data_IF_487889844062
#
_entry.id   IF_487889844062
#
_cell.length_a   1.000
_cell.length_b   1.000
_cell.length_c   1.000
_cell.angle_alpha   90.00
_cell.angle_beta   90.00
_cell.angle_gamma   90.00
#
_symmetry.space_group_name_H-M   'P 1'
#
loop_
_entity.id
_entity.type
_entity.pdbx_description
1 polymer ?
#
# COMPACT_ATOMS: atom_id res chain seq x y z
N UNK A 1 -5.65 -29.43 79.76
CA UNK A 1 -4.49 -29.84 79.28
C UNK A 1 -5.05 -30.06 77.76
N UNK A 2 -4.17 -29.69 77.07
CA UNK A 2 -3.34 -29.86 75.32
C UNK A 2 -4.48 -29.89 74.23
N UNK A 3 -4.84 -29.39 73.00
CA UNK A 3 -3.38 -29.55 72.39
C UNK A 3 -3.86 -28.45 71.35
N UNK A 4 -2.95 -27.63 70.22
CA UNK A 4 -2.83 -26.55 69.61
C UNK A 4 -2.78 -27.44 68.13
N UNK A 5 -3.20 -27.27 67.29
CA UNK A 5 -3.03 -27.25 66.27
C UNK A 5 -2.96 -26.52 64.84
N UNK A 6 -1.91 -26.04 64.32
CA UNK A 6 -1.33 -25.12 63.52
C UNK A 6 -1.78 -26.02 62.07
N UNK A 7 -2.69 -25.01 61.23
CA UNK A 7 -2.85 -25.34 59.31
C UNK A 7 -2.28 -24.28 58.97
N UNK A 8 -1.24 -24.85 58.00
CA UNK A 8 -0.76 -23.86 57.20
C UNK A 8 -1.27 -23.09 55.83
N UNK A 9 -1.68 -22.50 55.37
CA UNK A 9 -2.19 -21.27 54.44
C UNK A 9 -1.56 -21.66 53.48
N UNK A 10 -2.44 -22.85 52.55
CA UNK A 10 -1.89 -22.59 51.05
C UNK A 10 -2.52 -21.25 49.89
N UNK A 11 -1.93 -20.81 49.82
CA UNK A 11 -1.87 -19.55 49.22
C UNK A 11 -2.22 -20.24 47.71
N UNK A 12 -3.73 -20.58 47.48
CA UNK A 12 -4.25 -20.76 45.85
C UNK A 12 -4.24 -19.50 45.20
N UNK A 13 -3.23 -19.27 44.10
CA UNK A 13 -2.88 -18.39 43.11
C UNK A 13 -4.35 -18.14 42.22
N UNK A 14 -4.58 -17.28 41.72
CA UNK A 14 -6.13 -17.82 40.65
C UNK A 14 -5.56 -18.17 39.32
N UNK A 15 -5.78 -18.79 39.12
CA UNK A 15 -5.52 -20.11 37.63
C UNK A 15 -6.17 -18.96 36.83
N UNK A 16 -5.32 -18.21 35.78
CA UNK A 16 -5.76 -17.27 35.04
C UNK A 16 -5.84 -18.32 33.96
N UNK A 17 -7.43 -18.43 33.24
CA UNK A 17 -7.68 -19.53 32.48
C UNK A 17 -7.39 -18.41 30.54
N UNK A 18 -6.45 -18.90 30.36
CA UNK A 18 -6.08 -18.46 28.86
C UNK A 18 -7.00 -18.77 28.07
N UNK A 19 -7.65 -17.68 27.64
CA UNK A 19 -8.80 -17.40 26.96
C UNK A 19 -7.98 -17.86 25.34
N UNK A 20 -8.29 -18.85 24.79
CA UNK A 20 -7.08 -19.35 23.09
C UNK A 20 -7.74 -17.49 22.27
N UNK A 21 -6.37 -17.34 22.09
CA UNK A 21 -6.68 -16.00 21.31
C UNK A 21 -7.54 -16.15 20.05
N UNK A 22 -8.27 -15.94 19.61
CA UNK A 22 -9.32 -15.50 18.20
C UNK A 22 -8.15 -16.14 16.55
N UNK A 23 -7.95 -16.94 16.55
CA UNK A 23 -7.59 -17.33 15.77
C UNK A 23 -8.17 -16.67 14.33
N UNK A 24 -7.19 -15.59 14.14
CA UNK A 24 -7.67 -14.80 12.90
C UNK A 24 -7.47 -15.35 11.77
N UNK A 25 -8.72 -16.28 11.39
CA UNK A 25 -8.79 -17.17 10.48
C UNK A 25 -8.54 -16.11 9.34
N UNK A 26 -7.04 -16.85 8.46
CA UNK A 26 -6.50 -16.00 7.34
C UNK A 26 -8.03 -15.92 6.56
N UNK A 27 -7.71 -13.70 6.46
CA UNK A 27 -9.21 -13.66 5.44
C UNK A 27 -9.45 -14.80 4.15
N UNK A 28 -9.89 -15.43 3.82
CA UNK A 28 -10.29 -16.29 3.24
C UNK A 28 -10.31 -15.52 1.89
N UNK A 29 -9.59 -15.09 0.86
CA UNK A 29 -9.48 -14.50 -0.25
C UNK A 29 -10.50 -14.93 -0.76
N UNK A 30 -11.52 -15.23 -1.96
CA UNK A 30 -12.64 -15.91 -2.20
C UNK A 30 -11.83 -17.36 -2.70
N UNK A 31 -11.93 -18.22 -2.78
CA UNK A 31 -10.89 -19.53 -2.50
C UNK A 31 -10.09 -19.63 -4.27
N UNK A 32 -11.34 -19.02 -5.14
CA UNK A 32 -11.37 -19.07 -6.69
C UNK A 32 -10.36 -17.95 -7.15
N UNK A 33 -11.00 -16.92 -6.51
CA UNK A 33 -9.72 -16.07 -6.98
C UNK A 33 -8.45 -16.05 -6.22
N UNK A 34 -7.96 -16.47 -5.06
CA UNK A 34 -6.79 -16.34 -4.52
C UNK A 34 -5.96 -17.66 -5.64
N UNK A 35 -6.87 -18.58 -6.23
CA UNK A 35 -6.21 -19.75 -6.80
C UNK A 35 -5.75 -19.31 -8.45
N UNK A 36 -6.09 -18.13 -8.67
CA UNK A 36 -5.82 -17.52 -9.94
C UNK A 36 -5.30 -15.90 -9.53
N UNK A 37 -4.48 -15.88 -9.15
CA UNK A 37 -3.74 -14.37 -8.49
C UNK A 37 -2.43 -14.92 -9.04
N UNK A 38 -1.69 -14.18 -9.69
CA UNK A 38 -0.64 -14.25 -10.22
C UNK A 38 0.42 -14.19 -8.91
N UNK A 39 1.18 -15.26 -8.90
CA UNK A 39 2.61 -14.84 -7.61
C UNK A 39 3.62 -13.77 -7.50
N UNK A 40 4.21 -13.02 -7.18
CA UNK A 40 5.30 -12.10 -7.29
C UNK A 40 6.34 -12.55 -7.22
N UNK A 41 7.32 -12.14 -7.77
CA UNK A 41 8.95 -11.76 -7.57
C UNK A 41 8.75 -11.30 -5.99
N UNK A 42 9.87 -12.62 -5.08
CA UNK A 42 9.94 -12.24 -3.87
C UNK A 42 10.94 -10.93 -3.76
N UNK A 43 11.73 -10.25 -4.73
CA UNK A 43 12.73 -9.50 -4.44
C UNK A 43 11.61 -8.42 -4.90
N UNK A 44 10.17 -8.47 -5.23
CA UNK A 44 9.55 -7.29 -5.14
C UNK A 44 8.50 -6.69 -3.38
N UNK A 45 8.84 -8.26 -3.06
CA UNK A 45 7.98 -8.04 -1.91
C UNK A 45 8.45 -8.49 -1.12
N UNK A 46 9.80 -8.55 -0.74
CA UNK A 46 10.35 -8.57 0.53
C UNK A 46 10.43 -7.58 1.93
N UNK A 47 10.07 -6.57 1.34
CA UNK A 47 10.50 -4.98 2.00
C UNK A 47 9.81 -4.05 1.77
N UNK A 48 9.13 -3.02 2.50
CA UNK A 48 8.23 -2.08 2.26
C UNK A 48 8.68 -0.86 0.89
N UNK A 49 10.50 -0.87 1.08
CA UNK A 49 10.93 -0.49 0.31
C UNK A 49 10.63 -0.78 -1.22
N UNK A 50 10.65 -2.62 -1.51
CA UNK A 50 10.40 -3.01 -2.65
C UNK A 50 9.05 -3.27 -3.13
N UNK A 51 8.10 -3.05 -2.43
CA UNK A 51 6.97 -3.07 -3.19
C UNK A 51 6.66 -1.81 -3.35
N UNK A 52 6.84 -0.90 -3.01
CA UNK A 52 6.81 0.17 -3.30
C UNK A 52 7.07 0.95 -4.33
N UNK A 53 8.71 0.76 -5.09
CA UNK A 53 9.43 0.85 -5.70
C UNK A 53 8.67 -0.09 -7.01
N UNK A 54 8.53 -1.59 -6.87
CA UNK A 54 7.69 -2.44 -7.85
C UNK A 54 6.26 -2.00 -8.30
N UNK A 55 5.62 -1.41 -7.46
CA UNK A 55 4.60 -0.29 -7.57
C UNK A 55 4.60 0.85 -8.61
N UNK A 56 5.34 1.38 -8.34
CA UNK A 56 6.06 2.74 -9.63
C UNK A 56 6.15 2.30 -10.62
N UNK A 57 7.03 1.43 -10.68
CA UNK A 57 7.97 0.75 -11.74
C UNK A 57 6.98 0.03 -12.96
N UNK A 58 6.28 -0.58 -12.15
CA UNK A 58 5.18 -1.69 -12.89
C UNK A 58 4.26 -1.03 -14.33
N UNK A 59 4.13 0.38 -13.42
CA UNK A 59 2.89 1.21 -14.23
C UNK A 59 3.85 2.07 -15.43
N UNK A 60 4.87 2.14 -14.97
CA UNK A 60 6.27 3.03 -15.48
C UNK A 60 6.83 2.50 -17.04
N UNK A 61 7.00 3.29 -17.89
CA UNK A 61 7.76 3.28 -19.21
C UNK A 61 7.35 3.84 -20.58
N UNK A 62 7.75 3.94 -21.69
CA UNK A 62 8.05 4.70 -22.54
C UNK A 62 6.87 4.56 -23.28
N UNK A 63 6.35 5.27 -24.50
CA UNK A 63 5.02 5.23 -25.23
C UNK A 63 5.11 4.07 -26.30
N UNK A 64 3.42 3.19 -26.09
CA UNK A 64 3.84 2.06 -26.43
C UNK A 64 4.36 0.70 -26.07
N UNK A 65 5.03 0.62 -24.76
CA UNK A 65 5.19 -0.58 -24.08
C UNK A 65 4.02 -0.49 -22.98
N UNK A 66 3.64 -2.28 -23.90
CA UNK A 66 3.03 -2.81 -22.79
C UNK A 66 3.34 -2.87 -20.82
N UNK A 67 2.38 -2.84 -20.20
CA UNK A 67 2.60 -3.30 -18.99
C UNK A 67 2.35 -4.74 -18.66
N UNK A 68 3.41 -4.91 -17.92
CA UNK A 68 3.53 -6.39 -16.67
C UNK A 68 2.44 -6.20 -15.82
N UNK A 69 1.08 -6.57 -16.29
CA UNK A 69 -0.32 -6.33 -15.59
C UNK A 69 -0.54 -7.46 -14.22
N UNK A 70 0.61 -9.03 -14.71
CA UNK A 70 0.12 -9.66 -13.93
C UNK A 70 1.54 -9.47 -12.54
N UNK A 71 2.44 -8.78 -13.02
CA UNK A 71 3.35 -8.15 -12.05
C UNK A 71 2.29 -7.24 -11.22
N UNK A 72 1.65 -6.31 -11.53
CA UNK A 72 1.21 -5.58 -10.94
C UNK A 72 -0.19 -6.01 -9.59
N UNK A 73 -0.77 -6.61 -10.11
CA UNK A 73 -1.38 -7.76 -9.60
C UNK A 73 -0.93 -8.54 -8.67
N UNK A 74 -0.28 -8.92 -8.86
CA UNK A 74 0.70 -9.76 -7.70
C UNK A 74 0.95 -8.91 -6.77
N UNK A 75 1.26 -7.72 -6.82
CA UNK A 75 1.25 -6.80 -5.41
C UNK A 75 0.72 -6.52 -4.53
N UNK A 76 -1.03 -6.96 -4.85
CA UNK A 76 -2.24 -6.42 -4.40
C UNK A 76 -2.28 -7.61 -3.57
N UNK A 77 -3.38 -8.02 -2.41
CA UNK A 77 -4.36 -8.93 -2.33
C UNK A 77 -5.41 -8.57 -3.49
N UNK A 78 -5.93 -9.92 -3.72
CA UNK A 78 -6.73 -9.74 -4.04
C UNK A 78 -8.34 -8.73 -4.34
N UNK A 79 -8.21 -8.73 -2.84
CA UNK A 79 -9.47 -7.61 -2.70
C UNK A 79 -9.23 -6.34 -2.23
N UNK A 80 -7.96 -5.54 -2.86
CA UNK A 80 -7.90 -4.67 -2.82
C UNK A 80 -8.00 -3.21 -3.42
N UNK A 81 -8.49 -2.09 -3.04
CA UNK A 81 -8.74 -1.11 -3.68
C UNK A 81 -7.89 -0.20 -3.76
N UNK A 82 -7.94 0.21 -5.11
CA UNK A 82 -7.69 1.81 -5.72
C UNK A 82 -8.44 2.83 -5.95
N UNK A 83 -8.37 3.75 -5.33
CA UNK A 83 -9.58 4.81 -4.85
C UNK A 83 -8.81 5.89 -5.65
N UNK A 84 -9.32 6.33 -6.34
CA UNK A 84 -9.05 7.91 -6.76
C UNK A 84 -10.20 9.13 -6.14
N UNK A 85 -9.22 10.13 -5.65
CA UNK A 85 -10.32 11.50 -5.26
C UNK A 85 -10.38 12.60 -6.94
N UNK A 86 -11.15 13.18 -6.60
CA UNK A 86 -11.62 14.35 -7.60
C UNK A 86 -12.45 15.10 -7.06
N UNK A 87 -12.52 16.05 -8.48
CA UNK A 87 -14.21 17.17 -8.43
C UNK A 87 -14.94 16.72 -9.72
N UNK A 88 -15.80 16.58 -9.33
CA UNK A 88 -16.46 17.09 -10.69
C UNK A 88 -16.43 17.97 -11.31
N UNK A 89 -16.84 18.65 -12.86
CA UNK A 89 -16.86 19.82 -12.91
C UNK A 89 -17.52 20.72 -12.66
N UNK A 90 -18.61 20.36 -11.48
CA UNK A 90 -19.50 21.48 -10.69
C UNK A 90 -19.01 21.41 -9.34
N UNK A 91 -17.54 20.86 -9.30
CA UNK A 91 -16.28 21.29 -8.13
C UNK A 91 -17.11 20.20 -6.60
N UNK A 92 -17.88 19.39 -7.25
CA UNK A 92 -18.09 18.59 -6.07
C UNK A 92 -17.17 17.30 -5.62
N UNK A 93 -16.61 17.13 -4.52
CA UNK A 93 -15.83 16.07 -4.29
C UNK A 93 -16.55 14.95 -4.36
N UNK A 94 -16.06 14.14 -4.98
CA UNK A 94 -16.00 12.43 -5.17
C UNK A 94 -14.86 11.23 -5.72
N UNK A 95 -15.11 10.17 -5.64
CA UNK A 95 -14.12 8.91 -5.74
C UNK A 95 -14.56 7.87 -6.41
N UNK A 96 -13.47 7.39 -7.26
CA UNK A 96 -14.26 6.20 -7.81
C UNK A 96 -13.48 4.70 -6.87
N UNK A 97 -14.25 3.83 -7.60
CA UNK A 97 -13.48 2.18 -6.51
C UNK A 97 -13.61 1.50 -7.51
N UNK A 98 -12.25 0.98 -7.53
CA UNK A 98 -11.41 -0.41 -8.31
C UNK A 98 -10.60 -1.17 -8.24
N UNK A 99 -10.77 -2.40 -8.63
CA UNK A 99 -9.85 -3.63 -7.95
C UNK A 99 -8.48 -3.31 -9.11
N UNK A 100 -7.96 -4.19 -8.60
CA UNK A 100 -6.23 -3.82 -9.45
C UNK A 100 -6.51 -4.06 -11.30
N UNK A 101 -7.36 -5.29 -11.56
CA UNK A 101 -7.95 -5.52 -12.24
C UNK A 101 -8.65 -4.32 -13.18
N UNK A 102 -9.83 -4.00 -12.56
CA UNK A 102 -10.42 -2.73 -12.89
C UNK A 102 -9.71 -1.39 -13.24
N UNK A 103 -8.45 -1.21 -12.32
CA UNK A 103 -7.39 0.10 -12.75
C UNK A 103 -6.30 -0.45 -14.09
N UNK A 104 -5.93 -2.08 -14.04
CA UNK A 104 -5.56 -2.46 -15.09
C UNK A 104 -5.87 -1.44 -17.00
N UNK A 105 -7.21 -2.39 -16.52
CA UNK A 105 -8.15 -2.22 -17.57
C UNK A 105 -8.44 -0.41 -18.10
N UNK A 106 -8.80 0.17 -17.10
CA UNK A 106 -9.16 1.60 -17.14
C UNK A 106 -7.72 2.19 -17.39
N UNK A 107 -6.68 2.26 -16.76
CA UNK A 107 -5.52 3.03 -16.81
C UNK A 107 -4.70 2.70 -17.75
N UNK A 108 -4.60 0.91 -18.72
CA UNK A 108 -3.62 0.60 -19.31
C UNK A 108 -3.10 1.38 -20.29
N UNK A 109 -4.30 1.52 -21.15
CA UNK A 109 -4.65 1.83 -22.49
C UNK A 109 -4.06 3.35 -22.71
N UNK A 110 -4.03 4.25 -21.58
CA UNK A 110 -3.58 5.29 -21.30
C UNK A 110 -2.13 5.72 -21.17
N UNK A 111 -1.59 4.90 -20.30
CA UNK A 111 -0.57 4.57 -20.03
C UNK A 111 0.54 3.90 -21.05
N UNK A 112 0.25 3.26 -21.73
CA UNK A 112 0.60 2.88 -22.41
C UNK A 112 1.10 3.52 -23.75
N UNK A 113 -0.93 4.08 -24.31
CA UNK A 113 -0.28 5.19 -25.24
C UNK A 113 0.66 6.88 -25.12
N UNK A 114 0.80 6.85 -24.18
CA UNK A 114 1.07 8.61 -24.01
C UNK A 114 2.65 8.54 -23.23
N UNK A 115 2.86 6.86 -22.86
CA UNK A 115 4.48 6.92 -22.29
C UNK A 115 3.95 7.43 -20.96
N UNK A 116 4.41 6.95 -19.67
CA UNK A 116 3.95 7.23 -18.19
C UNK A 116 5.21 6.42 -17.25
N UNK A 117 5.85 8.00 -16.61
CA UNK A 117 6.81 7.66 -15.52
C UNK A 117 5.96 8.13 -14.30
N UNK A 118 6.10 7.36 -13.49
CA UNK A 118 5.38 8.10 -11.81
C UNK A 118 6.53 7.73 -11.14
N UNK A 119 6.82 8.61 -10.46
CA UNK A 119 8.32 8.06 -8.95
C UNK A 119 7.87 8.32 -8.00
N UNK A 120 7.95 8.09 -6.79
CA UNK A 120 8.22 8.92 -5.66
C UNK A 120 8.78 9.77 -5.36
N UNK A 121 8.72 10.79 -4.48
CA UNK A 121 9.72 11.47 -4.83
C UNK A 121 9.82 11.96 -2.78
N UNK A 122 8.91 11.75 -2.24
CA UNK A 122 8.93 11.83 -0.65
C UNK A 122 7.60 10.78 -0.42
N UNK A 123 7.80 10.35 0.78
CA UNK A 123 7.56 9.18 1.96
C UNK A 123 7.55 9.86 3.48
N UNK A 124 6.01 10.27 3.88
CA UNK A 124 6.30 9.84 5.62
C UNK A 124 5.30 8.17 5.86
N UNK A 125 5.82 7.45 6.64
CA UNK A 125 5.70 6.46 6.95
C UNK A 125 5.56 6.19 8.15
N UNK A 126 4.03 5.16 8.81
CA UNK A 126 3.91 4.94 10.07
C UNK A 126 3.88 3.43 10.08
N UNK A 127 4.16 2.62 11.31
CA UNK A 127 4.08 1.42 11.17
C UNK A 127 3.79 0.26 12.13
N UNK A 128 2.65 -1.06 12.50
CA UNK A 128 2.92 -1.29 13.89
C UNK A 128 2.28 -2.98 13.24
N UNK A 129 3.32 -3.36 13.59
CA UNK A 129 3.57 -4.74 13.51
C UNK A 129 3.38 -5.20 12.15
N UNK A 130 2.31 -5.93 11.61
CA UNK A 130 2.06 -6.12 9.82
C UNK A 130 1.29 -4.91 9.44
N UNK A 131 1.43 -3.93 9.92
CA UNK A 131 0.60 -2.78 9.37
C UNK A 131 1.68 -1.72 8.90
N UNK A 132 1.73 -1.52 7.68
CA UNK A 132 1.85 0.13 7.48
C UNK A 132 1.15 1.15 6.63
N UNK A 133 1.30 2.08 6.68
CA UNK A 133 0.61 3.16 6.10
C UNK A 133 2.04 3.88 5.26
N UNK A 134 1.71 4.18 4.22
CA UNK A 134 2.78 5.26 2.90
C UNK A 134 2.00 6.11 2.51
N UNK A 135 1.94 7.42 3.39
CA UNK A 135 2.05 8.95 2.48
C UNK A 135 2.87 9.02 1.58
N UNK A 136 2.90 8.37 0.55
CA UNK A 136 4.03 8.45 -0.75
C UNK A 136 3.99 9.80 -1.71
N UNK A 137 4.47 10.55 -1.67
CA UNK A 137 4.26 12.00 -2.73
C UNK A 137 4.78 11.49 -4.28
N UNK A 138 4.24 11.48 -5.34
CA UNK A 138 4.83 10.84 -6.65
C UNK A 138 5.01 12.42 -7.58
N UNK A 139 5.41 11.94 -8.25
CA UNK A 139 5.68 13.00 -9.69
C UNK A 139 5.23 12.14 -11.13
N UNK A 140 4.53 12.68 -11.94
CA UNK A 140 4.51 11.49 -13.03
C UNK A 140 5.01 12.48 -14.50
N UNK A 141 5.52 12.18 -15.36
CA UNK A 141 6.11 12.64 -16.63
C UNK A 141 5.41 11.64 -17.52
N UNK A 142 6.20 12.09 -19.03
CA UNK A 142 5.55 11.67 -20.36
C UNK A 142 6.87 10.98 -20.77
N UNK A 143 7.89 11.40 -20.62
CA UNK A 143 9.29 10.47 -20.88
C UNK A 143 10.17 10.87 -19.14
N UNK A 144 10.90 9.55 -18.57
CA UNK A 144 11.72 9.51 -18.00
C UNK A 144 12.68 11.14 -17.37
N UNK A 145 12.86 11.81 -19.20
CA UNK A 145 14.08 12.59 -19.05
C UNK A 145 13.32 14.27 -19.16
N UNK A 146 11.81 14.33 -19.22
CA UNK A 146 11.05 14.99 -19.47
C UNK A 146 11.59 16.08 -17.77
N UNK A 147 12.10 17.53 -18.02
CA UNK A 147 12.73 18.55 -17.13
C UNK A 147 11.12 18.59 -15.95
N UNK A 148 10.37 18.75 -16.58
CA UNK A 148 9.10 19.32 -15.33
C UNK A 148 8.04 17.64 -15.50
N UNK A 149 7.62 17.57 -14.37
CA UNK A 149 6.35 16.57 -14.58
C UNK A 149 5.03 17.25 -14.90
N UNK A 150 4.15 16.70 -14.96
CA UNK A 150 2.78 17.17 -15.71
C UNK A 150 1.96 16.39 -15.04
N UNK A 151 1.84 16.07 -13.87
CA UNK A 151 0.92 15.88 -12.85
C UNK A 151 2.26 15.58 -11.61
N UNK A 152 1.16 15.65 -9.95
CA UNK A 152 2.08 15.33 -8.72
C UNK A 152 0.70 14.94 -8.18
N UNK A 153 1.40 14.50 -6.92
CA UNK A 153 -0.03 14.24 -5.94
C UNK A 153 0.59 13.46 -4.55
N UNK A 154 -0.06 12.45 -3.92
CA UNK A 154 -0.45 11.87 -2.90
C UNK A 154 -0.73 10.53 -2.89
N UNK A 155 -0.15 9.51 -2.68
CA UNK A 155 -0.74 8.65 -2.80
C UNK A 155 -0.73 7.72 -0.95
N UNK A 156 -2.12 7.53 -0.88
CA UNK A 156 -2.17 6.95 0.78
C UNK A 156 -2.01 5.37 0.85
N UNK A 157 -1.19 5.04 1.09
CA UNK A 157 -0.40 3.20 0.49
C UNK A 157 -0.83 2.38 1.91
N UNK A 158 -1.82 1.87 2.21
CA UNK A 158 -1.76 0.55 3.10
C UNK A 158 -1.23 -0.78 3.03
N UNK A 159 -0.83 -0.87 3.49
CA UNK A 159 0.29 -2.20 3.17
C UNK A 159 0.15 -3.49 4.12
N UNK A 160 0.29 -4.52 3.79
CA UNK A 160 -0.09 -5.61 5.43
C UNK A 160 1.63 -6.84 5.08
N UNK A 161 1.79 -7.13 6.16
CA UNK A 161 2.86 -8.77 5.93
C UNK A 161 1.87 -9.58 6.59
N UNK A 162 2.15 -10.84 6.01
CA UNK A 162 1.40 -11.77 6.37
C UNK A 162 2.09 -12.55 7.09
N UNK A 163 3.65 -12.58 7.22
CA UNK A 163 4.51 -13.21 8.26
C UNK A 163 5.42 -14.06 6.99
N UNK A 164 5.46 -13.74 5.77
CA UNK A 164 6.06 -13.96 4.48
C UNK A 164 6.71 -13.11 3.29
N UNK A 165 5.58 -12.48 3.49
CA UNK A 165 6.11 -11.14 2.45
C UNK A 165 5.25 -10.07 2.37
N UNK A 166 5.16 -9.16 1.67
CA UNK A 166 4.34 -7.71 1.61
C UNK A 166 3.13 -7.88 0.76
N UNK A 167 2.15 -7.02 0.85
CA UNK A 167 1.15 -6.81 0.11
C UNK A 167 0.35 -5.38 0.29
N UNK A 168 0.36 -4.41 -0.99
CA UNK A 168 -0.50 -3.98 -1.04
C UNK A 168 -2.24 -3.91 -0.64
N UNK A 169 -3.08 -3.16 0.16
CA UNK A 169 -4.21 -3.36 0.42
C UNK A 169 -4.99 -2.50 0.16
N UNK A 170 -4.75 -0.99 -0.10
CA UNK A 170 -5.26 -0.28 -0.75
C UNK A 170 -4.41 1.06 -1.06
N UNK A 171 -4.62 1.52 -2.45
CA UNK A 171 -4.17 2.97 -2.54
C UNK A 171 -5.37 3.83 -2.73
N UNK A 172 -4.92 4.50 -2.08
CA UNK A 172 -6.32 6.30 -1.77
C UNK A 172 -5.67 7.21 -2.35
N UNK A 173 -5.72 8.16 -3.49
CA UNK A 173 -4.99 8.93 -3.68
C UNK A 173 -5.49 10.39 -4.29
N UNK A 174 -5.05 11.20 -4.09
CA UNK A 174 -5.52 12.70 -4.76
C UNK A 174 -4.28 13.29 -5.44
N UNK A 175 -4.63 13.87 -6.93
CA UNK A 175 -3.74 14.86 -7.58
C UNK A 175 -3.68 16.00 -6.46
N UNK A 176 -2.33 16.69 -6.93
CA UNK A 176 -2.34 18.20 -6.63
C UNK A 176 -2.51 18.57 -7.52
N UNK A 177 -3.87 20.40 -7.26
CA UNK A 177 -4.26 21.15 -7.97
C UNK A 177 -3.97 22.84 -8.13
N UNK A 178 -3.71 23.50 -8.28
CA UNK A 178 -3.35 24.74 -7.66
C UNK A 178 -4.62 25.46 -6.76
N UNK A 179 -5.90 25.26 -6.78
CA UNK A 179 -6.13 25.27 -4.88
C UNK A 179 -5.65 24.22 -4.20
N UNK A 180 -5.20 23.16 -4.37
CA UNK A 180 -4.62 22.18 -3.54
C UNK A 180 -3.29 21.84 -3.86
N UNK A 181 -2.20 22.92 -3.41
CA UNK A 181 -1.12 22.27 -3.20
C UNK A 181 -0.29 21.28 -2.10
N UNK A 182 0.53 20.57 -2.78
CA UNK A 182 1.28 19.37 -1.79
C UNK A 182 1.99 20.11 -0.54
N UNK A 183 1.05 20.06 0.45
CA UNK A 183 2.13 20.39 2.03
C UNK A 183 3.71 20.29 2.27
N UNK A 184 4.24 21.32 2.07
CA UNK A 184 5.94 21.26 1.54
C UNK A 184 6.53 20.15 2.90
N UNK A 185 5.61 19.40 4.45
CA UNK A 185 6.56 18.38 5.21
C UNK A 185 6.52 16.99 4.02
N UNK A 186 5.62 17.45 2.86
CA UNK A 186 5.55 16.01 2.02
C UNK A 186 6.12 16.27 0.44
N UNK A 187 7.03 17.37 0.67
CA UNK A 187 7.86 17.20 -0.42
C UNK A 187 9.17 16.67 -0.02
N UNK A 188 10.15 16.57 -1.04
CA UNK A 188 11.36 16.31 -0.71
C UNK A 188 12.23 17.74 0.10
N UNK A 189 12.86 17.35 1.02
CA UNK A 189 13.56 17.71 1.99
C UNK A 189 14.80 18.52 1.11
N UNK A 190 14.61 20.40 1.67
CA UNK A 190 15.79 20.86 0.46
C UNK A 190 17.08 20.84 0.67
N UNK A 191 17.29 19.37 1.31
CA UNK A 191 19.01 19.15 1.78
C UNK A 191 18.75 17.52 1.95
N UNK A 192 18.30 17.10 0.72
CA UNK A 192 18.13 15.32 0.96
C UNK A 192 19.44 14.79 -0.44
N UNK A 193 20.32 15.92 -0.91
CA UNK A 193 21.33 15.09 -1.80
C UNK A 193 22.17 13.67 -1.71
N UNK A 194 20.81 12.63 -1.51
CA UNK A 194 20.71 11.48 -1.59
C UNK A 194 20.32 10.52 -2.54
N UNK A 195 20.77 10.05 -3.57
CA UNK A 195 20.20 9.34 -4.74
C UNK A 195 20.15 7.70 -3.63
N UNK A 196 18.80 7.26 -4.12
CA UNK A 196 18.71 5.94 -3.63
C UNK A 196 19.56 5.00 -3.97
#
# INVERSE_FOLDING_TARGET
MRTLFLLGALAAGPLALAAPAPVLAQGRANVAMAESWPDADHADVESVDSILTALYDVISGPAGQARDWDRFRSLFIPEARLIPTGRSPEGEHGYQVWSPGEYAEQAGGFLEQNGFFEREIARSEERFGPVVHAFSTYDSKRTADDPEPFARGINSIQLMHDGDRWYVVTIYWAAERPDLPIPGQYLPSRNGGGTP
#
